data_IF_162482059085
#
_entry.id   IF_162482059085
#
_cell.length_a   1.000
_cell.length_b   1.000
_cell.length_c   1.000
_cell.angle_alpha   90.00
_cell.angle_beta   90.00
_cell.angle_gamma   90.00
#
_symmetry.space_group_name_H-M   'P 1'
#
loop_
_entity.id
_entity.type
_entity.pdbx_description
1 polymer ?
#
# COMPACT_ATOMS: atom_id res chain seq x y z
N UNK A 1 -38.34 69.79 52.42
CA UNK A 1 -38.93 68.76 52.13
C UNK A 1 -38.35 68.39 50.52
N UNK A 2 -38.34 67.12 51.17
CA UNK A 2 -37.18 66.66 49.60
C UNK A 2 -38.43 66.06 48.72
N UNK A 3 -37.90 66.24 46.97
CA UNK A 3 -37.56 65.22 46.10
C UNK A 3 -36.60 65.05 45.60
N UNK A 4 -36.08 64.02 44.41
CA UNK A 4 -36.51 62.97 44.28
C UNK A 4 -35.03 62.22 43.71
N UNK A 5 -34.93 61.45 44.13
CA UNK A 5 -34.11 60.45 43.64
C UNK A 5 -34.70 59.48 42.37
N UNK A 6 -34.37 60.10 41.13
CA UNK A 6 -35.59 58.81 40.12
C UNK A 6 -34.63 59.09 39.25
N UNK A 7 -34.21 60.15 38.57
CA UNK A 7 -33.19 60.02 37.41
C UNK A 7 -32.01 59.85 36.74
N UNK A 8 -31.25 58.82 37.78
CA UNK A 8 -29.99 58.46 37.20
C UNK A 8 -30.32 56.90 37.55
N UNK A 9 -31.31 56.05 37.49
CA UNK A 9 -31.30 54.75 37.01
C UNK A 9 -31.45 54.18 35.50
N UNK A 10 -31.64 55.45 34.31
CA UNK A 10 -32.26 54.99 32.94
C UNK A 10 -30.94 55.36 31.73
N UNK A 11 -29.82 55.77 32.71
CA UNK A 11 -28.82 56.17 31.58
C UNK A 11 -27.29 55.04 31.38
N UNK A 12 -27.91 53.65 31.97
CA UNK A 12 -26.72 52.51 32.13
C UNK A 12 -27.23 51.21 31.89
N UNK A 13 -28.20 51.67 31.05
CA UNK A 13 -28.87 50.20 30.22
C UNK A 13 -28.66 50.33 28.40
N UNK A 14 -28.15 51.35 27.89
CA UNK A 14 -27.65 51.59 26.69
C UNK A 14 -26.58 51.18 26.04
N UNK A 15 -25.48 50.94 26.90
CA UNK A 15 -23.78 50.55 26.27
C UNK A 15 -23.94 49.21 26.45
N UNK A 16 -24.50 48.28 25.95
CA UNK A 16 -24.21 46.59 26.36
C UNK A 16 -25.14 46.11 24.82
N UNK A 17 -24.47 46.55 23.97
CA UNK A 17 -25.05 45.81 22.49
C UNK A 17 -24.43 46.36 21.70
N UNK A 18 -22.83 45.77 21.41
CA UNK A 18 -21.75 45.76 20.77
C UNK A 18 -20.70 45.01 20.75
N UNK A 19 -20.58 43.91 21.52
CA UNK A 19 -19.47 42.81 21.19
C UNK A 19 -19.92 42.19 19.95
N UNK A 20 -19.64 41.83 18.80
CA UNK A 20 -19.45 40.72 17.99
C UNK A 20 -18.75 39.78 18.74
N UNK A 21 -19.19 38.65 19.07
CA UNK A 21 -18.50 37.31 19.11
C UNK A 21 -17.44 37.01 17.68
N UNK A 22 -16.24 37.88 17.68
CA UNK A 22 -15.61 36.95 16.17
C UNK A 22 -15.75 35.90 17.33
N UNK A 23 -16.42 34.66 16.20
CA UNK A 23 -16.34 33.09 16.63
C UNK A 23 -14.70 32.91 15.60
N UNK A 24 -14.03 31.75 16.54
CA UNK A 24 -12.89 31.15 16.52
C UNK A 24 -12.41 31.47 14.97
N UNK A 25 -11.83 32.04 14.28
CA UNK A 25 -11.75 31.85 12.51
C UNK A 25 -10.57 30.55 12.80
N UNK A 26 -11.24 29.52 12.62
CA UNK A 26 -10.50 28.16 12.07
C UNK A 26 -9.77 28.37 11.10
N UNK A 27 -8.66 28.84 10.78
CA UNK A 27 -7.83 28.58 9.68
C UNK A 27 -7.60 27.29 9.69
N UNK A 28 -7.82 26.99 8.84
CA UNK A 28 -7.62 25.31 8.23
C UNK A 28 -6.08 25.63 7.68
N UNK A 29 -5.27 24.91 8.37
CA UNK A 29 -3.77 24.95 7.64
C UNK A 29 -4.25 22.78 6.85
N UNK A 30 -3.76 23.11 5.77
CA UNK A 30 -3.52 21.55 4.67
C UNK A 30 -1.83 21.36 4.99
N UNK A 31 -1.26 20.75 6.26
CA UNK A 31 -0.05 19.91 6.46
C UNK A 31 -0.44 18.65 4.92
N UNK A 32 0.14 18.82 4.00
CA UNK A 32 0.19 17.37 3.04
C UNK A 32 1.70 16.72 3.60
N UNK A 33 0.94 15.63 4.31
CA UNK A 33 1.82 14.57 4.61
C UNK A 33 3.08 13.90 3.30
N UNK A 34 4.51 14.67 3.83
CA UNK A 34 5.80 14.02 2.78
C UNK A 34 5.25 12.63 2.26
N UNK A 35 4.94 12.77 0.63
CA UNK A 35 4.46 11.28 -0.25
C UNK A 35 5.90 10.53 0.39
N UNK A 36 5.91 9.42 0.64
CA UNK A 36 6.71 8.54 1.14
C UNK A 36 7.68 7.59 -0.42
N UNK A 37 6.33 7.99 -1.39
CA UNK A 37 6.76 7.18 -2.93
C UNK A 37 6.84 8.34 -3.62
N UNK A 38 7.73 8.97 -4.11
CA UNK A 38 7.70 9.97 -5.72
C UNK A 38 7.49 9.29 -6.71
N UNK A 39 6.39 10.12 -7.36
CA UNK A 39 5.91 9.78 -8.81
C UNK A 39 7.28 10.07 -9.53
N UNK A 40 7.54 8.89 -10.45
CA UNK A 40 8.10 8.53 -11.47
C UNK A 40 7.82 9.57 -12.53
N UNK A 41 6.54 9.98 -12.89
CA UNK A 41 5.98 11.15 -13.88
C UNK A 41 5.78 10.02 -14.72
N UNK A 42 4.87 10.30 -15.84
CA UNK A 42 4.04 10.22 -16.87
C UNK A 42 5.23 9.79 -18.49
N UNK A 43 4.81 8.74 -18.84
CA UNK A 43 6.09 8.36 -20.22
C UNK A 43 4.93 7.80 -21.32
N UNK A 44 4.08 8.08 -22.26
CA UNK A 44 3.32 7.58 -23.35
C UNK A 44 3.86 6.35 -23.43
N UNK A 45 3.20 5.68 -23.74
CA UNK A 45 3.64 4.07 -24.45
C UNK A 45 2.74 3.60 -25.54
N UNK A 46 2.86 3.01 -26.37
CA UNK A 46 1.71 2.38 -27.43
C UNK A 46 1.31 1.52 -26.54
N UNK A 47 0.25 1.23 -27.45
CA UNK A 47 -0.72 -0.29 -26.30
C UNK A 47 -0.40 -1.42 -27.24
N UNK A 48 -0.29 -2.87 -26.48
CA UNK A 48 -0.18 -4.32 -27.22
C UNK A 48 -1.57 -4.64 -26.93
N UNK A 49 -1.67 -5.47 -28.13
CA UNK A 49 -2.51 -6.25 -28.70
C UNK A 49 -1.85 -7.92 -28.38
N UNK A 50 -2.67 -8.64 -27.42
CA UNK A 50 -1.64 -10.08 -27.08
C UNK A 50 -2.73 -10.72 -27.34
N UNK A 51 -2.49 -11.73 -27.82
CA UNK A 51 -3.80 -13.29 -28.43
C UNK A 51 -4.00 -14.43 -27.47
N UNK A 52 -2.80 -14.71 -26.60
CA UNK A 52 -2.84 -15.78 -25.85
C UNK A 52 -2.36 -15.19 -24.56
N UNK A 53 -1.68 -14.84 -23.90
CA UNK A 53 -1.43 -13.88 -22.68
C UNK A 53 -0.76 -12.73 -22.20
N UNK A 54 -0.91 -12.31 -21.35
CA UNK A 54 -0.60 -10.65 -21.00
C UNK A 54 0.31 -10.65 -19.77
N UNK A 55 1.62 -9.81 -19.51
CA UNK A 55 1.74 -9.79 -18.31
C UNK A 55 2.24 -8.39 -18.27
N UNK A 56 2.30 -7.62 -16.88
CA UNK A 56 2.40 -5.93 -16.72
C UNK A 56 2.64 -6.21 -15.18
N UNK A 57 3.62 -4.94 -15.32
CA UNK A 57 4.66 -4.86 -14.30
C UNK A 57 5.54 -3.49 -13.68
N UNK A 58 5.45 -3.07 -12.74
CA UNK A 58 5.86 -1.55 -12.36
C UNK A 58 7.60 -1.58 -13.37
N UNK A 59 8.36 -2.33 -13.55
CA UNK A 59 10.16 -2.62 -14.34
C UNK A 59 9.48 -3.83 -15.42
N UNK A 60 10.43 -3.41 -16.87
CA UNK A 60 10.31 -4.16 -17.71
C UNK A 60 11.08 -5.82 -17.42
N UNK A 61 12.20 -5.63 -16.76
CA UNK A 61 12.82 -6.55 -16.45
C UNK A 61 12.18 -7.62 -15.67
N UNK A 62 11.12 -6.78 -14.66
CA UNK A 62 10.07 -8.05 -13.95
C UNK A 62 8.63 -8.36 -15.07
N UNK A 63 8.67 -7.91 -16.26
CA UNK A 63 7.35 -7.95 -17.32
C UNK A 63 8.15 -9.15 -17.78
N UNK A 64 9.24 -8.85 -18.31
CA UNK A 64 9.98 -9.95 -19.28
C UNK A 64 10.16 -11.45 -18.47
N UNK A 65 10.69 -11.58 -17.07
CA UNK A 65 10.65 -12.36 -16.41
C UNK A 65 9.34 -13.27 -16.25
N UNK A 66 7.94 -12.63 -16.19
CA UNK A 66 7.09 -13.19 -16.28
C UNK A 66 6.71 -13.72 -17.24
N UNK A 67 6.67 -13.02 -18.35
CA UNK A 67 6.51 -13.32 -19.86
C UNK A 67 7.32 -14.80 -20.36
N UNK A 68 8.60 -14.73 -20.25
CA UNK A 68 9.47 -15.94 -19.86
C UNK A 68 8.60 -17.16 -19.17
N UNK A 69 8.18 -16.90 -17.75
CA UNK A 69 7.68 -18.25 -17.08
C UNK A 69 6.36 -18.59 -18.25
N UNK A 70 5.47 -17.72 -18.68
CA UNK A 70 4.15 -17.97 -19.39
C UNK A 70 4.80 -18.74 -20.38
N UNK A 71 5.69 -17.97 -21.26
CA UNK A 71 6.11 -18.75 -22.73
C UNK A 71 6.49 -20.40 -22.14
N UNK A 72 7.37 -20.87 -20.99
CA UNK A 72 7.58 -21.76 -20.72
C UNK A 72 6.40 -22.62 -20.08
N UNK A 73 5.23 -22.40 -20.19
CA UNK A 73 3.96 -23.22 -20.26
C UNK A 73 3.67 -22.92 -18.46
N UNK A 74 3.60 -22.33 -17.75
CA UNK A 74 3.65 -21.86 -16.64
C UNK A 74 2.21 -21.15 -16.73
N UNK A 75 1.87 -20.77 -14.91
CA UNK A 75 0.57 -20.51 -14.61
C UNK A 75 0.85 -19.23 -14.63
N UNK A 76 -0.52 -18.43 -14.59
CA UNK A 76 -0.26 -16.84 -14.58
C UNK A 76 0.08 -16.57 -12.79
N UNK A 77 -0.02 -17.54 -11.73
CA UNK A 77 0.69 -18.22 -10.61
C UNK A 77 2.53 -17.75 -10.64
N UNK A 78 2.15 -19.05 -11.71
CA UNK A 78 3.92 -19.09 -11.51
C UNK A 78 4.76 -17.41 -11.94
N UNK A 79 4.19 -16.96 -13.80
CA UNK A 79 4.43 -15.67 -13.63
C UNK A 79 4.77 -14.31 -12.58
N UNK A 80 3.38 -14.48 -11.97
CA UNK A 80 3.29 -13.39 -10.96
C UNK A 80 4.45 -13.51 -9.64
N UNK A 81 4.96 -14.85 -9.14
CA UNK A 81 5.83 -15.27 -8.31
C UNK A 81 7.58 -14.74 -9.08
N UNK A 82 7.30 -15.15 -10.26
CA UNK A 82 9.38 -14.95 -10.90
C UNK A 82 8.85 -13.23 -11.13
N UNK A 83 7.85 -12.38 -11.16
CA UNK A 83 7.70 -10.97 -11.58
C UNK A 83 8.20 -10.69 -10.13
N UNK A 84 7.39 -10.79 -8.91
CA UNK A 84 7.56 -10.61 -7.55
C UNK A 84 9.57 -10.77 -7.38
N UNK A 85 9.71 -11.80 -7.69
CA UNK A 85 11.46 -11.82 -7.06
C UNK A 85 11.97 -11.18 -7.91
N UNK A 86 11.73 -10.59 -9.03
CA UNK A 86 12.35 -9.89 -10.14
C UNK A 86 12.21 -8.14 -9.15
N UNK A 87 11.26 -8.07 -8.92
CA UNK A 87 10.60 -6.38 -8.61
C UNK A 87 11.47 -6.53 -7.16
N UNK A 88 11.50 -7.15 -6.11
CA UNK A 88 12.41 -7.16 -5.13
C UNK A 88 13.50 -7.06 -5.04
N UNK A 89 14.31 -6.85 -6.72
CA UNK A 89 15.59 -6.39 -6.87
C UNK A 89 15.71 -5.48 -7.44
N UNK A 90 14.86 -5.26 -8.20
CA UNK A 90 14.79 -3.91 -9.56
C UNK A 90 13.99 -2.22 -9.62
N UNK A 91 13.26 -2.78 -8.46
CA UNK A 91 12.40 -2.00 -7.30
C UNK A 91 12.28 -1.96 -5.91
N UNK A 92 13.50 -1.99 -5.22
CA UNK A 92 13.50 -2.77 -3.75
C UNK A 92 12.53 -1.30 -3.06
N UNK A 93 12.34 -0.46 -3.30
CA UNK A 93 11.25 0.62 -2.47
C UNK A 93 10.18 0.27 -2.57
N UNK A 94 9.69 -0.16 -3.46
CA UNK A 94 8.09 -0.78 -3.51
C UNK A 94 7.81 -1.96 -3.59
N UNK A 95 9.52 -3.38 -3.56
CA UNK A 95 8.34 -4.65 -3.75
C UNK A 95 9.79 -5.08 -2.98
N UNK A 96 9.80 -5.85 -2.55
CA UNK A 96 10.27 -6.74 -1.14
C UNK A 96 10.29 -8.32 -0.67
N UNK A 97 11.45 -9.22 -0.76
CA UNK A 97 10.55 -10.45 0.14
C UNK A 97 10.21 -10.13 1.79
N UNK A 98 10.62 -8.91 2.04
CA UNK A 98 10.66 -8.94 3.36
C UNK A 98 9.70 -8.15 3.60
N UNK A 99 8.66 -7.75 3.14
CA UNK A 99 7.15 -7.08 3.01
C UNK A 99 6.11 -8.09 3.30
N UNK A 100 5.18 -8.03 2.54
CA UNK A 100 3.31 -8.05 2.38
C UNK A 100 3.32 -7.86 0.94
N UNK A 101 2.18 -8.72 0.93
CA UNK A 101 1.58 -8.96 -0.56
C UNK A 101 -0.02 -9.40 -0.01
N UNK A 102 -1.00 -9.28 -1.63
CA UNK A 102 -2.05 -9.30 -1.16
C UNK A 102 -2.03 -10.22 -3.08
N UNK A 103 -3.03 -11.17 -2.72
CA UNK A 103 -3.19 -11.60 -4.17
C UNK A 103 -4.79 -11.73 -4.68
N UNK A 104 -5.39 -11.91 -5.58
CA UNK A 104 -6.42 -12.44 -6.14
C UNK A 104 -6.01 -13.05 -7.67
N UNK A 105 -6.66 -14.22 -7.35
CA UNK A 105 -6.47 -15.35 -8.72
C UNK A 105 -8.06 -15.73 -9.07
N UNK A 106 -8.37 -15.17 -10.13
CA UNK A 106 -9.69 -15.54 -10.94
C UNK A 106 -9.10 -16.99 -11.89
N UNK A 107 -10.23 -18.13 -11.68
CA UNK A 107 -9.85 -18.97 -12.27
C UNK A 107 -10.98 -19.41 -13.37
N UNK A 108 -11.54 -18.64 -13.87
CA UNK A 108 -12.38 -18.59 -14.37
C UNK A 108 -13.89 -18.62 -14.34
N UNK A 109 -14.09 -19.20 -12.94
CA UNK A 109 -15.25 -19.24 -12.41
C UNK A 109 -15.66 -18.12 -11.02
N UNK A 110 -14.58 -17.92 -9.97
CA UNK A 110 -14.59 -17.49 -8.98
C UNK A 110 -13.07 -16.55 -8.65
N UNK A 111 -13.09 -15.14 -7.93
CA UNK A 111 -12.05 -15.05 -7.62
C UNK A 111 -11.75 -15.04 -6.38
N UNK A 112 -10.59 -15.67 -6.04
CA UNK A 112 -10.21 -16.03 -4.56
C UNK A 112 -9.03 -15.00 -3.81
N UNK A 113 -8.77 -15.04 -3.23
CA UNK A 113 -7.78 -13.99 -2.20
C UNK A 113 -6.61 -14.74 -1.50
N UNK A 114 -5.78 -14.21 -1.85
CA UNK A 114 -4.69 -14.73 -0.37
C UNK A 114 -3.93 -13.65 0.07
N UNK A 115 -3.93 -13.77 1.50
CA UNK A 115 -3.43 -12.69 2.05
C UNK A 115 -2.23 -12.99 2.49
N UNK A 116 -0.97 -12.25 2.21
CA UNK A 116 0.09 -11.94 2.81
C UNK A 116 0.82 -11.20 3.33
N UNK A 117 0.01 -10.06 4.08
CA UNK A 117 0.06 -9.05 4.32
C UNK A 117 0.94 -9.23 5.79
N UNK A 118 1.97 -8.40 6.34
CA UNK A 118 2.66 -8.38 7.89
C UNK A 118 2.04 -8.42 8.66
N UNK A 119 1.83 -8.88 9.82
CA UNK A 119 1.30 -9.06 10.57
C UNK A 119 2.58 -7.95 11.64
N UNK A 120 1.78 -7.74 13.08
CA UNK A 120 2.86 -7.06 14.11
C UNK A 120 3.83 -8.14 14.76
N UNK A 121 4.81 -7.80 15.28
CA UNK A 121 5.65 -8.91 16.64
C UNK A 121 4.35 -9.14 17.08
N UNK A 122 4.36 -10.02 17.61
CA UNK A 122 3.72 -10.75 19.12
C UNK A 122 3.73 -9.90 20.59
N UNK A 123 5.20 -9.20 20.64
CA UNK A 123 5.13 -8.13 21.41
C UNK A 123 4.71 -7.26 21.21
N UNK A 124 4.05 -6.63 19.98
CA UNK A 124 4.11 -5.13 19.97
C UNK A 124 2.85 -5.31 20.55
N UNK A 125 2.91 -3.37 21.07
CA UNK A 125 1.59 -3.25 21.66
C UNK A 125 0.98 -1.61 21.22
N UNK A 126 0.07 -1.07 21.89
CA UNK A 126 -0.63 0.13 21.48
C UNK A 126 0.83 1.48 21.68
N UNK A 127 2.18 1.27 22.36
CA UNK A 127 2.79 1.90 22.67
C UNK A 127 4.21 2.06 20.98
N UNK A 128 3.61 0.90 20.84
CA UNK A 128 5.02 0.60 19.87
C UNK A 128 5.14 2.25 18.79
N UNK A 129 4.33 2.84 18.74
CA UNK A 129 5.27 4.34 18.32
C UNK A 129 4.66 5.53 18.83
N UNK A 130 4.82 5.15 20.10
CA UNK A 130 4.87 6.52 21.28
C UNK A 130 6.46 6.68 21.81
N UNK A 131 6.79 8.15 22.17
CA UNK A 131 8.42 7.99 22.11
C UNK A 131 7.80 8.76 23.99
N UNK A 132 9.43 8.49 24.64
CA UNK A 132 9.42 8.55 26.00
C UNK A 132 8.35 9.57 26.76
N UNK A 133 8.19 10.73 26.28
CA UNK A 133 7.15 11.76 26.74
C UNK A 133 5.67 11.34 26.39
N UNK A 134 5.69 10.35 25.86
CA UNK A 134 4.13 10.35 25.63
C UNK A 134 3.26 10.86 24.29
N UNK A 135 4.39 11.23 23.49
CA UNK A 135 4.08 11.61 22.42
C UNK A 135 4.03 10.76 20.64
N UNK A 136 3.04 10.92 20.07
CA UNK A 136 3.41 9.99 18.96
C UNK A 136 5.03 10.41 18.40
N UNK A 137 5.68 9.74 17.55
CA UNK A 137 6.42 9.55 16.75
C UNK A 137 6.14 10.15 15.41
N UNK A 138 6.96 11.17 14.90
CA UNK A 138 6.76 11.45 13.30
C UNK A 138 7.12 10.14 13.01
N UNK A 139 6.65 10.10 11.60
CA UNK A 139 6.79 8.97 10.34
C UNK A 139 7.94 8.63 10.46
N UNK A 140 9.04 9.13 10.14
CA UNK A 140 9.99 9.09 9.70
C UNK A 140 10.68 8.12 10.82
N UNK A 141 10.86 8.72 12.20
CA UNK A 141 11.10 8.45 13.33
C UNK A 141 10.74 6.94 13.71
N UNK A 142 9.36 6.67 13.16
CA UNK A 142 8.98 5.38 13.15
C UNK A 142 9.62 4.29 12.34
N UNK A 143 9.58 4.58 11.19
CA UNK A 143 9.87 3.98 10.10
C UNK A 143 11.26 3.73 9.50
N UNK A 144 12.34 4.44 9.60
CA UNK A 144 13.61 4.19 9.87
C UNK A 144 14.29 3.11 11.13
N UNK A 145 14.67 2.32 10.55
CA UNK A 145 15.18 1.21 12.00
C UNK A 145 14.28 0.12 11.58
N UNK A 146 14.60 -0.70 12.63
CA UNK A 146 13.77 -2.29 13.02
C UNK A 146 12.20 -1.86 13.54
N UNK A 147 12.19 -0.78 14.55
CA UNK A 147 10.62 -0.53 15.41
C UNK A 147 9.25 -1.06 14.29
N UNK A 148 9.27 -0.35 12.57
CA UNK A 148 8.44 -0.47 12.24
C UNK A 148 8.54 -1.59 11.01
N UNK A 149 9.31 -2.54 11.21
CA UNK A 149 9.04 -4.25 10.35
C UNK A 149 8.28 -5.50 11.29
N UNK A 150 7.21 -5.44 10.38
CA UNK A 150 6.52 -6.10 10.72
C UNK A 150 7.05 -7.91 10.06
N UNK A 151 6.23 -9.03 10.85
CA UNK A 151 6.48 -10.63 10.20
C UNK A 151 6.26 -10.13 8.73
N UNK A 152 7.17 -10.61 7.61
CA UNK A 152 6.60 -10.96 6.20
C UNK A 152 5.83 -11.78 5.80
N UNK A 153 5.19 -11.28 5.20
CA UNK A 153 3.69 -12.60 4.27
C UNK A 153 4.07 -12.63 2.88
N UNK A 154 4.74 -12.10 2.23
CA UNK A 154 5.11 -12.39 0.82
C UNK A 154 5.75 -13.99 0.03
N UNK A 155 6.43 -14.10 0.61
CA UNK A 155 7.07 -15.96 0.04
C UNK A 155 5.83 -16.82 0.59
N UNK A 156 5.68 -16.96 1.74
CA UNK A 156 4.62 -17.64 2.52
C UNK A 156 2.68 -17.77 1.30
N UNK A 157 2.83 -16.56 1.19
CA UNK A 157 1.68 -16.41 0.15
C UNK A 157 1.74 -16.76 -0.94
N UNK A 158 3.05 -16.61 -1.95
CA UNK A 158 3.53 -16.86 -2.68
C UNK A 158 3.84 -18.37 -2.71
N UNK A 159 3.86 -18.97 -2.10
CA UNK A 159 4.25 -20.61 -1.50
C UNK A 159 3.00 -21.21 -1.71
N UNK A 160 1.96 -21.08 -0.86
CA UNK A 160 0.25 -21.24 -0.75
C UNK A 160 -0.50 -20.72 -1.81
N UNK A 161 0.13 -20.29 -2.88
CA UNK A 161 -0.43 -19.73 -4.32
C UNK A 161 0.28 -21.18 -5.23
N UNK A 162 1.71 -21.21 -5.09
CA UNK A 162 2.12 -21.31 -6.22
C UNK A 162 1.31 -23.45 -5.64
N UNK A 163 1.36 -24.03 -4.61
CA UNK A 163 0.62 -25.16 -4.29
C UNK A 163 0.14 -25.36 -4.47
N UNK A 164 -1.32 -24.37 -5.09
CA UNK A 164 -2.73 -24.44 -5.53
C UNK A 164 -2.85 -24.65 -6.64
N UNK A 165 -2.24 -23.07 -7.63
CA UNK A 165 -2.37 -23.31 -9.09
C UNK A 165 -1.40 -23.14 -9.83
N UNK A 166 0.14 -23.32 -8.94
CA UNK A 166 1.55 -23.79 -9.66
C UNK A 166 1.59 -24.75 -10.64
N UNK A 167 2.50 -24.54 -11.90
CA UNK A 167 2.54 -25.35 -13.23
C UNK A 167 3.83 -25.57 -13.01
N UNK A 168 4.64 -24.49 -12.85
CA UNK A 168 5.89 -25.09 -13.01
C UNK A 168 6.86 -25.58 -11.45
N UNK A 169 7.98 -26.10 -11.62
CA UNK A 169 8.54 -26.04 -10.13
C UNK A 169 9.10 -25.06 -9.84
N UNK A 170 8.43 -24.91 -8.50
CA UNK A 170 8.56 -23.68 -7.14
C UNK A 170 10.47 -22.81 -7.61
N UNK A 171 11.49 -24.07 -7.85
CA UNK A 171 12.84 -23.33 -7.86
C UNK A 171 12.76 -22.60 -9.37
N UNK A 172 12.55 -22.88 -10.13
CA UNK A 172 12.33 -22.67 -11.37
C UNK A 172 11.68 -21.13 -11.62
N UNK A 173 10.90 -20.61 -10.83
CA UNK A 173 10.63 -19.28 -10.43
C UNK A 173 11.50 -18.16 -10.29
N UNK A 174 12.45 -18.49 -9.40
CA UNK A 174 13.29 -18.26 -8.38
C UNK A 174 14.16 -18.07 -9.67
N UNK A 175 14.62 -18.15 -10.80
CA UNK A 175 15.61 -18.10 -11.61
C UNK A 175 15.91 -17.04 -12.44
N UNK A 176 15.01 -16.16 -13.11
CA UNK A 176 15.11 -15.28 -13.42
C UNK A 176 15.54 -14.15 -12.57
N UNK A 177 15.26 -13.97 -11.21
CA UNK A 177 15.91 -12.91 -10.05
C UNK A 177 17.37 -13.40 -9.91
N UNK A 178 17.65 -14.49 -9.54
CA UNK A 178 19.13 -15.13 -9.49
C UNK A 178 19.92 -14.96 -10.51
N UNK A 179 19.63 -15.06 -11.48
CA UNK A 179 20.38 -14.41 -13.29
C UNK A 179 20.47 -12.87 -13.33
N UNK A 180 19.84 -12.45 -12.90
CA UNK A 180 19.61 -10.79 -12.53
C UNK A 180 20.61 -10.19 -11.50
N UNK A 181 20.27 -10.73 -10.43
CA UNK A 181 21.22 -10.59 -8.96
C UNK A 181 22.77 -10.87 -9.17
N UNK A 182 23.08 -11.87 -10.08
CA UNK A 182 24.81 -12.30 -10.22
C UNK A 182 25.28 -11.85 -11.51
N UNK A 183 24.31 -11.78 -12.98
CA UNK A 183 24.51 -10.98 -14.04
C UNK A 183 24.81 -8.91 -13.71
N UNK A 184 23.69 -9.16 -13.34
CA UNK A 184 23.38 -7.49 -12.68
C UNK A 184 22.22 -6.94 -13.66
N UNK A 185 22.31 -5.69 -13.05
CA UNK A 185 20.68 -5.51 -14.50
C UNK A 185 21.03 -3.77 -14.38
N UNK A 186 21.00 -2.87 -14.77
CA UNK A 186 21.11 -1.21 -15.05
C UNK A 186 20.12 -0.66 -14.34
N UNK A 187 20.57 0.41 -13.26
CA UNK A 187 19.86 1.16 -12.67
C UNK A 187 18.97 2.33 -13.55
N UNK A 188 17.69 1.70 -12.56
CA UNK A 188 16.37 3.06 -14.00
C UNK A 188 16.45 4.37 -13.25
N UNK A 189 15.91 5.24 -14.36
CA UNK A 189 15.79 6.62 -13.99
C UNK A 189 14.93 6.58 -12.58
N UNK A 190 14.20 5.75 -12.54
CA UNK A 190 13.08 5.72 -10.90
C UNK A 190 13.99 5.49 -9.93
N UNK A 191 14.85 3.99 -10.11
CA UNK A 191 15.52 3.59 -8.85
C UNK A 191 16.54 4.93 -8.33
N UNK A 192 17.09 5.67 -9.62
CA UNK A 192 18.36 6.64 -9.23
C UNK A 192 17.78 7.70 -8.66
N UNK A 193 16.49 8.29 -8.89
CA UNK A 193 15.58 9.40 -8.55
C UNK A 193 15.71 9.28 -6.94
N UNK A 194 14.50 7.88 -6.89
CA UNK A 194 14.60 7.61 -5.13
C UNK A 194 15.99 7.45 -4.44
N UNK A 195 17.02 6.66 -4.99
CA UNK A 195 18.24 6.41 -4.20
C UNK A 195 18.59 7.71 -3.91
N UNK A 196 18.15 8.87 -4.81
CA UNK A 196 19.09 10.05 -4.39
C UNK A 196 18.14 11.53 -3.61
N UNK A 197 17.15 11.05 -3.77
CA UNK A 197 16.46 11.73 -2.86
C UNK A 197 15.98 10.83 -1.27
N UNK A 198 16.37 9.83 -1.20
CA UNK A 198 16.24 9.17 0.24
C UNK A 198 17.70 9.34 1.05
N UNK A 199 16.83 10.71 2.18
CA UNK A 199 17.91 11.24 3.15
C UNK A 199 18.24 10.09 4.37
N UNK A 200 18.07 8.99 4.21
CA UNK A 200 17.86 8.00 5.41
C UNK A 200 18.75 6.75 5.25
N UNK A 201 18.39 6.40 3.73
CA UNK A 201 19.41 4.67 3.42
C UNK A 201 20.53 4.50 3.65
N UNK A 202 21.10 6.12 3.03
CA UNK A 202 22.75 5.66 3.08
C UNK A 202 23.43 5.92 4.69
N UNK A 203 22.17 6.01 5.87
CA UNK A 203 22.98 5.84 6.88
C UNK A 203 23.07 4.61 7.31
N UNK A 204 22.37 3.38 7.08
CA UNK A 204 22.48 1.89 7.12
C UNK A 204 23.96 1.85 5.71
N UNK A 205 25.15 0.93 6.58
CA UNK A 205 26.41 1.11 6.28
C UNK A 205 26.34 -0.30 4.58
N UNK A 206 25.38 -0.99 5.03
CA UNK A 206 25.01 -1.99 3.68
C UNK A 206 24.52 -1.48 3.15
N UNK A 207 23.50 -0.56 3.46
CA UNK A 207 22.14 -0.04 2.21
C UNK A 207 23.60 1.03 1.43
N UNK A 208 24.22 1.46 2.15
CA UNK A 208 25.14 2.76 1.55
C UNK A 208 26.15 2.06 0.83
N UNK A 209 27.02 1.02 1.13
CA UNK A 209 27.75 0.31 0.02
C UNK A 209 26.84 -0.24 -0.98
N UNK A 210 25.86 -0.68 -1.56
CA UNK A 210 25.11 -1.07 -2.53
C UNK A 210 24.74 -0.26 -3.17
N UNK A 211 24.64 0.58 -2.76
CA UNK A 211 23.02 1.92 -3.63
C UNK A 211 24.12 3.18 -3.58
N UNK A 212 24.88 3.07 -3.16
CA UNK A 212 26.07 4.91 -3.35
C UNK A 212 27.53 4.45 -3.60
N UNK A 213 28.04 5.28 -4.49
CA UNK A 213 29.25 5.03 -4.85
C UNK A 213 30.25 5.31 -3.95
N UNK A 214 31.76 5.45 -4.03
CA UNK A 214 32.23 5.81 -2.84
C UNK A 214 32.79 7.55 -2.19
N UNK A 215 32.14 8.03 -2.61
CA UNK A 215 31.74 9.95 -2.73
C UNK A 215 30.22 9.95 -2.02
N UNK A 216 29.69 8.48 -1.73
CA UNK A 216 28.29 8.56 -1.40
C UNK A 216 27.01 9.21 -2.35
N UNK A 217 27.32 9.11 -3.27
CA UNK A 217 26.46 9.37 -4.80
C UNK A 217 26.04 8.60 -5.06
N UNK A 218 24.37 8.73 -5.52
CA UNK A 218 23.57 7.73 -5.99
C UNK A 218 24.59 7.13 -7.02
N UNK A 219 24.37 5.60 -7.45
CA UNK A 219 24.71 4.77 -8.57
C UNK A 219 23.85 5.90 -9.73
N UNK A 220 24.57 6.32 -10.78
CA UNK A 220 24.01 6.83 -12.00
C UNK A 220 23.11 5.74 -12.82
N UNK A 221 22.12 6.65 -13.77
CA UNK A 221 21.17 5.85 -14.32
C UNK A 221 22.36 4.95 -15.69
N UNK A 222 21.73 3.46 -15.73
CA UNK A 222 22.89 2.86 -16.54
C UNK A 222 23.68 1.42 -16.08
N UNK A 223 23.99 2.54 -14.47
CA UNK A 223 24.85 1.73 -13.74
C UNK A 223 24.62 -0.17 -13.55
N UNK A 224 25.63 -0.94 -13.46
CA UNK A 224 24.94 -2.21 -13.51
C UNK A 224 25.21 -2.34 -12.35
N UNK A 225 24.11 -2.82 -11.63
CA UNK A 225 23.97 -3.10 -9.85
C UNK A 225 23.92 -4.57 -10.02
N UNK A 226 24.65 -5.61 -8.74
CA UNK A 226 24.77 -6.55 -8.79
C UNK A 226 24.01 -7.08 -7.43
N UNK A 227 23.86 -7.80 -7.10
CA UNK A 227 22.95 -8.41 -5.89
C UNK A 227 23.69 -10.00 -5.38
N UNK A 228 24.52 -10.81 -5.46
CA UNK A 228 24.74 -12.11 -5.29
C UNK A 228 24.22 -12.29 -3.45
N UNK A 229 24.36 -11.45 -2.79
CA UNK A 229 23.56 -11.78 -1.64
C UNK A 229 22.03 -12.30 -1.79
N UNK A 230 21.23 -11.43 -2.03
CA UNK A 230 19.46 -11.50 -2.97
C UNK A 230 19.97 -13.17 -3.24
N UNK A 231 20.58 -13.16 -4.35
CA UNK A 231 21.09 -14.61 -4.75
C UNK A 231 20.75 -15.83 -4.42
N UNK A 232 21.71 -15.59 -3.15
CA UNK A 232 21.81 -16.35 -2.68
C UNK A 232 20.93 -16.65 -1.41
N UNK A 233 19.77 -15.72 -0.96
CA UNK A 233 18.70 -16.27 -0.19
C UNK A 233 17.78 -16.85 -1.09
N UNK A 234 17.57 -15.79 -2.39
CA UNK A 234 16.71 -17.09 -3.89
C UNK A 234 17.04 -18.15 -3.51
N UNK A 235 18.31 -18.87 -3.77
CA UNK A 235 18.26 -20.20 -4.19
C UNK A 235 17.75 -21.27 -2.61
N UNK A 236 18.14 -20.76 -1.46
CA UNK A 236 17.46 -21.36 -0.41
C UNK A 236 16.13 -20.84 0.09
N UNK A 237 15.35 -20.21 -0.49
CA UNK A 237 13.91 -20.26 -1.07
C UNK A 237 13.85 -21.05 -2.08
N UNK A 238 14.26 -21.26 -3.19
CA UNK A 238 14.13 -22.30 -4.12
C UNK A 238 14.50 -23.37 -3.38
N UNK A 239 15.46 -23.85 -2.82
CA UNK A 239 15.43 -25.34 -2.59
C UNK A 239 14.45 -25.85 -0.73
N UNK A 240 13.65 -24.65 -0.18
CA UNK A 240 13.60 -24.94 0.78
C UNK A 240 12.11 -24.17 0.70
N UNK A 241 11.28 -24.08 -0.17
CA UNK A 241 10.35 -23.18 0.17
C UNK A 241 10.13 -21.62 0.92
N UNK A 242 9.18 -21.36 1.72
CA UNK A 242 9.24 -20.11 2.35
C UNK A 242 10.27 -20.15 3.66
N UNK A 243 10.61 -21.86 3.79
CA UNK A 243 11.31 -21.65 5.36
C UNK A 243 12.67 -21.29 5.16
N UNK A 244 13.17 -21.09 3.84
CA UNK A 244 14.78 -20.49 3.56
C UNK A 244 14.51 -19.50 3.82
N UNK A 245 13.80 -18.50 3.87
CA UNK A 245 13.68 -17.12 4.22
C UNK A 245 12.85 -17.21 5.95
N UNK A 246 12.48 -17.70 6.37
CA UNK A 246 11.44 -17.68 7.66
C UNK A 246 11.91 -18.12 8.67
N UNK A 247 12.96 -19.18 8.36
CA UNK A 247 13.94 -20.41 9.54
C UNK A 247 15.21 -19.93 8.92
N UNK A 248 15.65 -20.61 10.29
CA UNK A 248 17.10 -20.99 10.01
C UNK A 248 18.31 -19.22 10.33
N UNK A 249 19.54 -19.87 9.35
CA UNK A 249 19.95 -18.64 9.25
C UNK A 249 19.85 -16.89 9.32
N UNK A 250 18.87 -17.05 7.66
CA UNK A 250 18.43 -15.99 7.15
C UNK A 250 17.01 -14.97 7.85
N UNK A 251 16.51 -16.05 8.48
CA UNK A 251 15.60 -15.53 9.74
C UNK A 251 16.38 -15.28 10.79
N UNK A 252 17.65 -15.42 10.99
CA UNK A 252 17.97 -14.85 12.69
C UNK A 252 18.81 -13.57 12.11
N UNK A 253 19.17 -14.12 11.13
CA UNK A 253 19.95 -12.16 10.61
C UNK A 253 19.26 -11.28 10.63
N UNK A 254 17.97 -11.67 9.57
CA UNK A 254 16.99 -10.46 9.81
C UNK A 254 16.39 -9.80 11.16
N UNK A 255 16.43 -11.11 12.59
CA UNK A 255 16.01 -10.75 13.46
C UNK A 255 16.91 -10.08 14.55
N UNK A 256 18.44 -10.32 14.24
CA UNK A 256 19.18 -9.87 14.61
C UNK A 256 19.45 -8.32 14.28
N UNK A 257 19.19 -8.02 12.90
CA UNK A 257 19.12 -6.82 12.21
C UNK A 257 18.18 -5.91 12.47
N UNK A 258 17.01 -6.48 12.76
CA UNK A 258 15.94 -6.15 13.21
C UNK A 258 15.94 -5.56 14.92
N UNK A 259 15.83 -6.22 15.72
CA UNK A 259 16.49 -5.96 16.94
C UNK A 259 17.98 -5.41 17.59
N UNK A 260 18.59 -5.57 16.69
CA UNK A 260 20.23 -4.68 16.80
C UNK A 260 20.51 -3.40 15.82
N UNK A 261 19.12 -2.53 15.44
CA UNK A 261 19.11 -1.37 15.00
C UNK A 261 19.31 -0.04 15.87
N UNK A 262 20.44 0.38 16.22
CA UNK A 262 21.46 1.50 17.24
C UNK A 262 20.27 2.31 17.63
N UNK A 263 19.60 3.09 16.94
CA UNK A 263 18.48 4.01 17.35
C UNK A 263 17.12 4.10 17.32
N UNK A 264 16.94 2.96 16.48
CA UNK A 264 15.80 2.00 16.28
C UNK A 264 14.78 0.87 16.47
N UNK A 265 15.47 0.14 17.05
CA UNK A 265 15.39 -1.25 17.47
C UNK A 265 13.52 -1.50 17.48
N UNK A 266 13.73 -2.82 16.88
CA UNK A 266 12.39 -3.59 16.52
C UNK A 266 12.04 -4.87 17.03
N UNK A 267 10.82 -5.33 17.44
CA UNK A 267 10.72 -6.31 18.10
C UNK A 267 10.41 -8.07 17.64
N UNK A 268 10.67 -8.09 16.64
CA UNK A 268 10.48 -9.19 15.38
C UNK A 268 11.16 -9.78 16.33
N UNK A 269 10.83 -11.13 16.33
CA UNK A 269 11.16 -12.24 16.55
C UNK A 269 11.39 -14.29 15.98
N UNK A 270 12.38 -14.58 16.12
CA UNK A 270 12.02 -15.76 15.53
C UNK A 270 11.07 -16.96 15.41
N UNK A 271 10.07 -16.94 16.37
CA UNK A 271 8.71 -17.01 16.96
C UNK A 271 7.90 -16.53 16.05
N UNK A 272 8.08 -15.37 15.22
CA UNK A 272 7.29 -14.72 14.72
C UNK A 272 7.18 -14.92 13.29
N UNK A 273 8.33 -15.11 12.91
CA UNK A 273 8.80 -15.25 11.40
C UNK A 273 8.16 -16.97 11.33
N UNK A 274 8.60 -17.98 12.31
CA UNK A 274 8.15 -19.18 12.19
C UNK A 274 6.64 -19.93 12.20
N UNK A 275 6.02 -18.95 13.15
CA UNK A 275 4.80 -18.61 13.52
C UNK A 275 3.90 -18.26 12.52
N UNK A 276 4.38 -17.20 11.18
CA UNK A 276 3.10 -16.83 10.42
C UNK A 276 2.81 -17.81 9.78
N UNK A 277 1.23 -17.20 9.13
CA UNK A 277 0.51 -18.24 8.12
C UNK A 277 -0.59 -17.24 7.30
N UNK A 278 -0.11 -17.08 5.85
CA UNK A 278 -0.67 -16.61 4.85
C UNK A 278 -2.24 -17.40 5.19
N UNK A 279 -3.42 -16.38 4.95
CA UNK A 279 -4.68 -16.31 5.22
C UNK A 279 -5.24 -16.52 3.65
N UNK A 280 -6.41 -17.24 3.75
CA UNK A 280 -7.43 -17.00 2.40
C UNK A 280 -8.62 -16.35 3.25
N UNK A 281 -9.33 -15.64 2.02
CA UNK A 281 -10.17 -14.81 2.40
C UNK A 281 -11.04 -15.04 1.28
N UNK A 282 -12.46 -14.72 1.76
CA UNK A 282 -13.44 -14.29 0.76
C UNK A 282 -13.52 -12.72 0.07
N UNK A 283 -13.02 -13.02 -1.46
CA UNK A 283 -13.15 -11.57 -2.26
C UNK A 283 -14.35 -10.91 -2.00
N UNK A 284 -14.38 -9.71 -1.72
CA UNK A 284 -15.60 -8.71 -1.99
C UNK A 284 -15.87 -8.35 -3.28
N UNK A 285 -17.41 -8.53 -3.54
CA UNK A 285 -17.51 -9.04 -5.39
C UNK A 285 -18.97 -8.05 -4.91
N UNK A 286 -18.94 -6.28 -5.49
CA UNK A 286 -20.68 -5.70 -6.21
C UNK A 286 -20.64 -6.48 -7.53
N UNK A 287 -22.01 -5.76 -7.71
CA UNK A 287 -22.12 -5.51 -9.38
C UNK A 287 -22.08 -3.46 -9.67
N UNK A 288 -21.88 -3.18 -10.56
CA UNK A 288 -21.49 -1.79 -10.74
C UNK A 288 -22.57 -2.13 -12.48
N UNK A 289 -23.66 -1.15 -12.45
CA UNK A 289 -23.90 -0.66 -13.54
C UNK A 289 -23.78 0.62 -13.87
N UNK A 290 -23.47 0.70 -15.71
CA UNK A 290 -23.32 1.82 -16.34
C UNK A 290 -24.49 2.09 -17.37
N UNK A 291 -24.66 2.82 -18.37
CA UNK A 291 -25.38 3.26 -18.95
C UNK A 291 -25.94 1.98 -20.44
N UNK A 292 -24.69 1.00 -20.08
CA UNK A 292 -24.27 0.47 -21.80
C UNK A 292 -23.79 -0.70 -21.23
N UNK A 293 -23.32 -1.40 -20.16
CA UNK A 293 -22.95 -2.49 -19.48
C UNK A 293 -23.26 -2.72 -18.15
N UNK A 294 -22.88 -3.74 -17.33
CA UNK A 294 -23.26 -4.69 -16.05
C UNK A 294 -21.85 -5.38 -15.75
N UNK A 295 -20.96 -4.79 -14.76
CA UNK A 295 -19.54 -5.31 -14.26
C UNK A 295 -19.85 -6.21 -12.94
N UNK A 296 -19.00 -7.45 -12.93
CA UNK A 296 -19.22 -7.61 -11.42
C UNK A 296 -17.18 -7.38 -11.02
N UNK A 297 -16.94 -6.14 -9.85
CA UNK A 297 -16.12 -5.86 -9.59
C UNK A 297 -16.16 -6.37 -8.20
N UNK A 298 -14.62 -7.07 -8.37
CA UNK A 298 -13.90 -7.89 -7.50
C UNK A 298 -12.80 -7.42 -6.31
N UNK A 299 -12.63 -7.29 -5.45
CA UNK A 299 -11.47 -6.67 -5.36
C UNK A 299 -10.85 -7.26 -3.63
N UNK A 300 -9.74 -7.11 -3.01
CA UNK A 300 -9.41 -7.67 -1.89
C UNK A 300 -10.13 -6.74 -0.41
N UNK A 301 -10.18 -7.93 0.45
CA UNK A 301 -10.99 -7.52 1.59
C UNK A 301 -10.58 -7.06 2.75
N UNK A 302 -10.96 -6.68 3.92
CA UNK A 302 -10.16 -6.10 5.05
C UNK A 302 -9.14 -7.24 5.64
N UNK A 303 -8.16 -7.38 5.98
CA UNK A 303 -7.36 -5.49 6.37
C UNK A 303 -7.03 -4.69 4.89
N UNK A 304 -7.38 -4.99 3.73
CA UNK A 304 -7.34 -3.94 2.66
C UNK A 304 -8.21 -3.08 2.86
N UNK A 305 -8.48 -2.11 2.42
CA UNK A 305 -9.35 -1.20 1.98
C UNK A 305 -10.08 -0.98 0.60
N UNK A 306 -9.06 -1.68 -0.61
CA UNK A 306 -9.02 -1.53 -1.97
C UNK A 306 -10.71 -1.71 -2.44
N UNK A 307 -11.01 -2.89 -2.29
CA UNK A 307 -12.70 -2.87 -2.19
C UNK A 307 -13.69 -2.19 -2.03
N UNK A 308 -13.91 -1.84 -0.76
CA UNK A 308 -14.57 -0.90 0.03
C UNK A 308 -14.36 0.81 -0.48
N UNK A 309 -13.32 1.20 -0.45
CA UNK A 309 -13.25 2.23 -0.96
C UNK A 309 -13.69 2.46 -2.80
N UNK A 310 -12.89 1.64 -3.90
CA UNK A 310 -13.31 1.57 -5.23
C UNK A 310 -15.00 1.45 -5.29
N UNK A 311 -15.43 0.38 -4.54
CA UNK A 311 -16.70 0.25 -4.33
C UNK A 311 -17.46 1.05 -4.07
N UNK A 312 -17.22 2.35 -3.12
CA UNK A 312 -17.53 3.21 -2.35
C UNK A 312 -17.98 4.40 -3.51
N UNK A 313 -16.87 4.47 -4.13
CA UNK A 313 -16.43 5.81 -5.01
C UNK A 313 -17.15 5.63 -5.95
N UNK A 314 -17.45 4.90 -6.71
CA UNK A 314 -17.85 3.89 -7.87
C UNK A 314 -19.57 3.75 -7.59
N UNK A 315 -20.04 3.84 -6.18
CA UNK A 315 -21.37 4.06 -6.16
C UNK A 315 -21.74 5.10 -5.97
N UNK A 316 -21.45 5.82 -5.26
CA UNK A 316 -21.34 7.33 -5.22
C UNK A 316 -21.37 8.34 -6.28
N UNK A 317 -20.68 7.99 -7.34
CA UNK A 317 -20.68 8.55 -8.64
C UNK A 317 -21.51 8.03 -9.33
N UNK A 318 -21.98 6.88 -9.17
CA UNK A 318 -23.37 6.52 -9.97
C UNK A 318 -24.38 7.41 -9.04
N UNK A 319 -24.50 7.50 -8.21
CA UNK A 319 -25.93 8.58 -7.48
C UNK A 319 -25.54 9.90 -7.65
N UNK A 320 -24.67 10.39 -7.95
CA UNK A 320 -24.26 11.75 -8.45
C UNK A 320 -24.53 12.07 -9.99
N UNK A 321 -24.81 10.69 -10.44
CA UNK A 321 -24.92 11.14 -12.14
C UNK A 321 -23.85 11.29 -12.64
N UNK A 322 -22.81 11.31 -12.49
CA UNK A 322 -20.84 11.28 -13.33
C UNK A 322 -20.92 10.60 -14.19
N UNK A 323 -21.22 9.47 -14.58
CA UNK A 323 -22.31 9.23 -15.91
C UNK A 323 -22.57 9.60 -17.17
N UNK A 324 -23.10 10.61 -16.86
CA UNK A 324 -23.94 11.76 -18.07
C UNK A 324 -23.32 13.01 -18.29
N UNK A 325 -22.70 13.09 -17.20
CA UNK A 325 -20.98 14.23 -17.58
C UNK A 325 -20.39 13.90 -18.92
N UNK A 326 -20.28 14.58 -20.22
CA UNK A 326 -19.41 14.62 -21.17
C UNK A 326 -17.97 14.44 -21.21
N UNK A 327 -16.87 14.14 -21.89
CA UNK A 327 -16.21 14.16 -21.44
C UNK A 327 -15.31 15.42 -22.69
N UNK A 328 -14.79 16.30 -22.12
CA UNK A 328 -14.03 17.33 -22.49
C UNK A 328 -12.85 17.26 -23.10
N UNK A 329 -12.81 17.06 -24.91
CA UNK A 329 -11.81 16.43 -25.55
C UNK A 329 -11.14 15.25 -25.30
N UNK A 330 -12.23 14.36 -25.06
CA UNK A 330 -11.85 13.22 -24.53
C UNK A 330 -11.41 12.57 -23.27
N UNK A 331 -11.35 13.65 -22.13
CA UNK A 331 -10.53 13.71 -21.05
C UNK A 331 -12.04 13.90 -20.20
N UNK A 332 -11.74 13.59 -18.92
CA UNK A 332 -12.75 13.84 -17.87
C UNK A 332 -12.61 15.47 -17.67
N UNK A 333 -13.26 16.05 -17.94
CA UNK A 333 -13.78 17.70 -17.51
C UNK A 333 -13.41 17.93 -15.72
N UNK A 334 -13.71 19.66 -15.65
CA UNK A 334 -13.21 19.90 -14.27
C UNK A 334 -14.51 19.64 -13.29
N UNK A 335 -15.91 19.36 -13.94
CA UNK A 335 -17.06 18.61 -12.85
C UNK A 335 -16.69 17.53 -12.88
N UNK A 336 -16.51 16.71 -13.33
CA UNK A 336 -16.28 15.44 -13.39
C UNK A 336 -15.12 14.85 -12.50
N UNK A 337 -13.88 15.51 -12.23
CA UNK A 337 -12.94 15.41 -11.27
C UNK A 337 -13.08 15.66 -10.34
N UNK A 338 -14.12 17.08 -9.90
CA UNK A 338 -14.68 17.38 -8.58
C UNK A 338 -15.71 16.03 -8.70
N UNK A 339 -16.68 15.82 -8.47
CA UNK A 339 -16.95 14.82 -8.34
C UNK A 339 -16.31 13.43 -7.56
N UNK A 340 -15.22 12.81 -8.61
CA UNK A 340 -14.26 12.24 -8.49
C UNK A 340 -13.70 12.10 -7.09
N UNK A 341 -13.06 13.47 -6.75
CA UNK A 341 -11.88 14.03 -5.29
C UNK A 341 -13.28 13.73 -4.52
N UNK A 342 -14.43 14.56 -4.80
CA UNK A 342 -15.57 14.46 -3.57
C UNK A 342 -15.79 13.18 -2.93
N UNK A 343 -16.30 12.16 -4.26
CA UNK A 343 -16.45 10.78 -3.73
C UNK A 343 -15.38 9.58 -3.10
N UNK A 344 -14.36 10.29 -3.49
CA UNK A 344 -12.76 9.48 -3.03
C UNK A 344 -12.80 10.42 -1.74
N UNK A 345 -12.81 11.22 -1.47
CA UNK A 345 -13.09 11.90 0.18
C UNK A 345 -13.82 10.97 0.75
N UNK A 346 -14.93 10.80 0.59
CA UNK A 346 -16.03 10.45 1.38
C UNK A 346 -15.91 8.94 1.77
N UNK A 347 -15.51 8.11 0.62
CA UNK A 347 -14.69 6.87 0.72
C UNK A 347 -13.73 6.69 1.94
N UNK A 348 -12.86 7.72 1.59
CA UNK A 348 -11.00 7.61 2.39
C UNK A 348 -12.05 7.79 3.88
N UNK A 349 -12.83 8.82 4.30
CA UNK A 349 -13.28 9.01 5.32
C UNK A 349 -13.81 7.77 6.05
N UNK A 350 -14.55 6.88 5.28
CA UNK A 350 -15.44 5.90 5.52
C UNK A 350 -14.31 5.24 5.94
N UNK A 351 -13.01 5.06 4.79
CA UNK A 351 -12.22 4.33 5.43
C UNK A 351 -11.65 4.36 6.87
N UNK A 352 -11.18 5.45 7.04
CA UNK A 352 -10.12 5.73 8.52
C UNK A 352 -11.30 5.38 9.51
N UNK A 353 -12.71 5.71 9.34
CA UNK A 353 -13.41 5.49 10.63
C UNK A 353 -14.03 3.79 11.10
N UNK A 354 -13.92 3.02 9.76
CA UNK A 354 -14.96 1.54 9.72
C UNK A 354 -13.81 0.63 9.37
N UNK A 355 -12.68 0.82 8.03
CA UNK A 355 -12.08 -0.46 7.61
C UNK A 355 -10.72 -0.65 8.69
N UNK A 356 -10.66 -1.52 9.25
CA UNK A 356 -9.55 -2.43 10.09
C UNK A 356 -9.73 -3.98 10.01
N UNK A 357 -8.37 -4.36 10.88
CA UNK A 357 -8.19 -5.91 10.45
C UNK A 357 -9.21 -6.43 11.54
N UNK A 358 -9.86 -7.64 10.56
CA UNK A 358 -10.86 -8.13 10.79
C UNK A 358 -10.52 -9.09 12.03
N UNK A 359 -9.51 -9.66 11.97
CA UNK A 359 -9.30 -10.92 12.99
C UNK A 359 -9.26 -9.68 14.51
N UNK A 360 -9.37 -8.44 14.66
CA UNK A 360 -9.28 -7.90 15.90
C UNK A 360 -10.72 -7.01 16.05
N UNK A 361 -11.51 -6.49 14.51
CA UNK A 361 -12.27 -5.66 14.68
C UNK A 361 -13.41 -5.69 14.20
N UNK A 362 -14.99 -5.68 13.95
CA UNK A 362 -16.23 -6.59 13.62
C UNK A 362 -16.41 -5.30 12.58
N UNK A 363 -16.73 -5.56 11.38
CA UNK A 363 -17.15 -4.97 10.29
C UNK A 363 -18.48 -3.98 11.03
N UNK A 364 -19.18 -2.60 10.53
CA UNK A 364 -20.20 -2.29 10.55
C UNK A 364 -21.49 -2.71 10.40
N UNK A 365 -22.83 -2.87 11.12
CA UNK A 365 -23.35 -4.03 10.61
C UNK A 365 -23.19 -5.76 10.72
N UNK A 366 -21.55 -6.27 11.13
CA UNK A 366 -21.14 -7.50 11.23
C UNK A 366 -20.90 -7.73 10.10
N UNK A 367 -20.99 -6.45 8.73
CA UNK A 367 -20.74 -7.04 7.15
C UNK A 367 -20.05 -6.11 6.47
N UNK A 368 -19.42 -6.23 6.17
CA UNK A 368 -18.24 -5.03 5.26
C UNK A 368 -18.65 -4.48 3.79
N UNK A 369 -19.97 -5.48 2.96
CA UNK A 369 -20.65 -5.18 2.42
C UNK A 369 -21.27 -4.04 2.79
N UNK A 370 -22.12 -3.94 3.75
CA UNK A 370 -22.86 -2.80 4.00
C UNK A 370 -22.61 -1.44 4.03
N UNK A 371 -21.32 -0.76 4.31
CA UNK A 371 -20.71 0.41 3.12
C UNK A 371 -21.04 0.49 2.12
N UNK A 372 -21.45 -0.78 1.23
CA UNK A 372 -22.00 -0.45 -0.23
C UNK A 372 -23.36 -0.83 -0.30
N UNK A 373 -23.58 -1.17 0.85
CA UNK A 373 -25.35 -0.54 0.62
C UNK A 373 -26.33 0.76 -0.24
N UNK A 374 -27.15 0.18 -0.99
CA UNK A 374 -27.40 1.39 -2.07
C UNK A 374 -27.59 2.71 -1.55
N UNK A 375 -28.55 2.42 -0.58
CA UNK A 375 -29.38 3.66 0.83
C UNK A 375 -28.12 4.37 1.58
N UNK A 376 -27.03 3.73 2.07
CA UNK A 376 -25.48 4.11 2.32
C UNK A 376 -25.15 5.14 1.57
N UNK A 377 -24.94 4.34 -0.24
CA UNK A 377 -24.43 5.21 -1.22
C UNK A 377 -24.66 6.39 -0.95
N UNK A 378 -26.02 6.09 -1.09
CA UNK A 378 -26.74 7.46 -2.00
C UNK A 378 -27.54 8.30 -0.50
N UNK A 379 -26.73 8.06 0.40
CA UNK A 379 -26.66 8.84 1.78
C UNK A 379 -25.48 10.09 1.55
N UNK A 380 -24.51 9.41 1.05
CA UNK A 380 -23.07 9.94 1.04
C UNK A 380 -23.02 10.65 -0.02
N UNK A 381 -23.78 10.31 -1.07
CA UNK A 381 -23.52 11.53 -2.28
C UNK A 381 -23.95 11.87 -2.15
N UNK A 382 -25.35 12.42 -1.40
CA UNK A 382 -25.78 13.94 -0.78
C UNK A 382 -25.01 14.66 -0.34
N UNK A 383 -23.95 14.30 0.29
CA UNK A 383 -23.12 15.32 1.56
C UNK A 383 -21.78 16.55 0.06
N UNK A 384 -21.95 15.83 -0.91
CA UNK A 384 -20.97 16.13 -2.23
C UNK A 384 -21.92 17.80 -2.36
N UNK A 385 -21.28 18.99 -2.25
CA UNK A 385 -21.90 20.39 -2.64
C UNK A 385 -21.52 21.05 -4.07
#
# INVERSE_FOLDING_TARGET
>A
MKPSLALIALAALLGACASNPSGPTTSFSYAVPDQPEGASGYTEKPGWATQKYAVAAANPLATDAGFQILKAGGSAVDAAIAVQMVLGLVEPQSSGIGGGAFLLHFNGKKVEALDGRETAPAAADEKLFIKADGKPMSFMEGVVGGRSVGTPGTVRMLEKAHQQYGKLPWATLMQPAIVLSEGGFKVSDRLHTLIKSDAHLKKDPVAAAYFYDAKGEAWPVGHLLKNPEYAAVLRKIAAQGASGLMEGEVAQAIVTKVQGHATNPGQLSMADLAGYRSQSRAALCHDYKTSVREFRICGFPPPSSGALAVGQILGILNHANAGAIPLENGQPGANWLHLYTEASRLAFADRGQYVADPDFVQAPGGNWMSLLDNDYLASRAKLIG
#
